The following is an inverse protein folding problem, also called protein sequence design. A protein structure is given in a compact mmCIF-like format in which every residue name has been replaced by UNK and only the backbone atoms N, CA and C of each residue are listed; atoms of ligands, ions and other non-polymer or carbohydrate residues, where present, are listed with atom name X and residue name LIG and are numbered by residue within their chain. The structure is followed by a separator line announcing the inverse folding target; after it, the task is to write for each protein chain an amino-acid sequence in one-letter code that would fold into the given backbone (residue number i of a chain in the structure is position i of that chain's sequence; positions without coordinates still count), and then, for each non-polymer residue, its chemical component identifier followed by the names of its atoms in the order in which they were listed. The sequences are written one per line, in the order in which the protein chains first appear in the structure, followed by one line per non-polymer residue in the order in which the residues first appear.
data_IF_899681544325
#
_entry.id   IF_899681544325
#
_cell.length_a   1.000
_cell.length_b   1.000
_cell.length_c   1.000
_cell.angle_alpha   90.00
_cell.angle_beta   90.00
_cell.angle_gamma   90.00
#
_symmetry.space_group_name_H-M   'P 1'
#
loop_
_entity.id
_entity.type
_entity.pdbx_description
1 polymer ?
#
# COMPACT_ATOMS: atom_id res chain seq x y z
N UNK A 1 34.15 -40.61 -13.02
CA UNK A 1 34.01 -39.47 -13.67
C UNK A 1 32.24 -39.31 -13.78
N UNK A 2 31.49 -40.07 -14.11
CA UNK A 2 29.78 -40.07 -14.28
C UNK A 2 29.74 -39.58 -13.15
N UNK A 3 29.66 -40.35 -11.91
CA UNK A 3 29.08 -39.87 -10.52
C UNK A 3 29.54 -38.83 -10.42
N UNK A 4 30.64 -37.74 -10.12
CA UNK A 4 31.27 -36.88 -9.72
C UNK A 4 30.44 -35.29 -10.13
N UNK A 5 29.63 -35.70 -11.53
CA UNK A 5 29.06 -34.95 -12.16
C UNK A 5 27.91 -34.64 -11.99
N UNK A 6 27.11 -36.11 -11.70
CA UNK A 6 25.86 -35.71 -10.96
C UNK A 6 25.77 -35.22 -9.64
N UNK A 7 26.79 -35.39 -8.79
CA UNK A 7 26.92 -34.56 -7.47
C UNK A 7 27.33 -33.32 -7.89
N UNK A 8 27.62 -32.71 -8.86
CA UNK A 8 28.16 -31.50 -8.75
C UNK A 8 26.70 -30.71 -9.88
N UNK A 9 26.30 -31.32 -10.12
CA UNK A 9 25.07 -31.12 -10.58
C UNK A 9 23.38 -31.06 -9.95
N UNK A 10 23.56 -32.07 -8.74
CA UNK A 10 22.50 -31.75 -7.57
C UNK A 10 23.44 -31.05 -6.95
N UNK A 11 24.29 -30.12 -6.23
CA UNK A 11 24.86 -28.94 -5.43
C UNK A 11 24.01 -27.90 -6.35
N UNK A 12 24.06 -27.29 -7.40
CA UNK A 12 23.89 -26.16 -8.09
C UNK A 12 22.17 -26.41 -8.43
N UNK A 13 21.56 -27.59 -8.39
CA UNK A 13 20.14 -27.30 -8.19
C UNK A 13 19.90 -27.38 -6.60
N UNK A 14 20.68 -27.55 -5.70
CA UNK A 14 19.97 -26.74 -3.95
C UNK A 14 19.83 -25.58 -4.00
N UNK A 15 20.82 -25.02 -4.50
CA UNK A 15 21.37 -23.77 -4.57
C UNK A 15 20.22 -22.57 -4.57
N UNK A 16 19.65 -22.89 -6.59
CA UNK A 16 18.34 -22.17 -7.19
C UNK A 16 17.51 -22.13 -5.50
N UNK A 17 16.90 -23.30 -5.75
CA UNK A 17 15.70 -23.14 -4.22
C UNK A 17 15.56 -22.67 -3.29
N UNK A 18 17.04 -22.69 -2.38
CA UNK A 18 17.40 -21.83 -1.42
C UNK A 18 17.17 -20.20 -1.19
N UNK A 19 17.47 -19.82 -2.86
CA UNK A 19 17.30 -18.29 -2.80
C UNK A 19 16.13 -17.63 -2.72
N UNK A 20 14.89 -17.97 -2.92
CA UNK A 20 13.91 -17.06 -2.74
C UNK A 20 12.97 -16.66 -1.43
N UNK A 21 13.82 -17.23 -0.22
CA UNK A 21 13.42 -16.63 0.61
C UNK A 21 13.97 -15.44 1.56
N UNK A 22 15.37 -15.33 0.84
CA UNK A 22 16.22 -13.70 1.24
C UNK A 22 15.33 -12.39 0.78
N UNK A 23 14.24 -12.68 0.25
CA UNK A 23 13.77 -11.63 -0.27
C UNK A 23 11.93 -11.31 0.18
N UNK A 24 12.04 -11.82 1.06
CA UNK A 24 10.67 -11.49 2.14
C UNK A 24 10.69 -9.61 2.41
N UNK A 25 10.11 -9.09 1.86
CA UNK A 25 9.70 -7.52 1.90
C UNK A 25 9.32 -7.38 3.65
N UNK A 26 10.35 -7.34 3.84
CA UNK A 26 10.23 -6.50 5.56
C UNK A 26 9.38 -5.61 5.52
N UNK A 27 7.99 -5.95 5.65
CA UNK A 27 6.86 -4.87 6.06
C UNK A 27 7.50 -3.74 7.04
N UNK A 28 8.00 -2.77 7.00
CA UNK A 28 8.53 -1.72 7.72
C UNK A 28 7.12 -1.21 8.61
N UNK A 29 6.80 -1.54 9.52
CA UNK A 29 6.39 -0.52 10.08
C UNK A 29 6.42 0.88 10.12
N UNK A 30 5.40 1.59 9.42
CA UNK A 30 5.70 3.63 9.49
C UNK A 30 5.45 3.90 11.28
N UNK A 31 6.70 4.02 11.71
CA UNK A 31 6.58 4.81 13.03
C UNK A 31 6.30 6.03 12.69
N UNK A 32 5.46 6.76 12.94
CA UNK A 32 5.30 8.49 13.48
C UNK A 32 6.06 8.80 14.56
N UNK A 33 6.98 9.66 14.17
CA UNK A 33 7.61 10.59 15.71
C UNK A 33 7.69 11.68 15.92
N UNK A 34 7.40 12.23 16.64
CA UNK A 34 7.44 13.80 17.15
C UNK A 34 8.12 14.38 18.00
N UNK A 35 9.48 14.94 18.05
CA UNK A 35 9.96 15.48 19.89
C UNK A 35 8.62 16.03 20.66
N UNK A 36 8.97 15.38 22.21
CA UNK A 36 8.08 15.59 22.99
C UNK A 36 6.90 15.67 23.25
N UNK A 37 6.30 14.34 22.49
CA UNK A 37 4.92 13.72 22.35
C UNK A 37 5.16 12.32 22.67
N UNK A 38 3.99 11.95 23.40
CA UNK A 38 3.97 10.98 24.62
C UNK A 38 3.43 9.95 23.33
N UNK A 39 3.51 8.48 23.61
CA UNK A 39 2.78 7.60 22.51
C UNK A 39 1.52 7.70 22.00
N UNK A 40 0.93 7.88 23.79
CA UNK A 40 -0.69 7.76 23.33
C UNK A 40 -1.32 9.04 22.40
N UNK A 41 -0.73 10.55 22.75
CA UNK A 41 -0.99 11.29 21.93
C UNK A 41 -0.85 11.35 20.26
N UNK A 42 0.65 10.56 20.44
CA UNK A 42 0.51 9.60 18.82
C UNK A 42 -0.20 8.91 17.68
N UNK A 43 -0.76 8.36 19.24
CA UNK A 43 -1.90 7.37 18.96
C UNK A 43 -3.56 8.04 18.17
N UNK A 44 -3.70 9.20 19.20
CA UNK A 44 -5.22 9.73 19.01
C UNK A 44 -4.55 10.64 17.67
N UNK A 45 -3.48 11.55 17.56
CA UNK A 45 -3.49 12.34 16.40
C UNK A 45 -3.20 11.44 14.71
N UNK A 46 -2.99 10.29 14.91
CA UNK A 46 -2.95 9.28 13.43
C UNK A 46 -4.11 8.71 13.64
N UNK A 47 -4.98 8.54 14.97
CA UNK A 47 -6.69 8.17 14.56
C UNK A 47 -7.65 9.26 14.09
N UNK A 48 -6.83 10.66 14.49
CA UNK A 48 -7.92 11.34 14.06
C UNK A 48 -7.40 11.64 12.18
N UNK A 49 -6.24 11.23 12.08
CA UNK A 49 -5.61 11.73 11.08
C UNK A 49 -6.13 10.74 9.74
N UNK A 50 -6.47 9.73 10.18
CA UNK A 50 -6.88 8.62 9.46
C UNK A 50 -9.20 8.53 9.23
N UNK A 51 -9.22 8.88 10.48
CA UNK A 51 -10.74 9.72 10.17
C UNK A 51 -10.67 10.91 9.01
N UNK A 52 -9.62 11.61 9.01
CA UNK A 52 -9.41 12.78 8.11
C UNK A 52 -9.69 11.80 6.66
N UNK A 53 -8.88 10.97 6.74
CA UNK A 53 -8.29 10.44 5.11
C UNK A 53 -9.65 9.53 4.45
N UNK A 54 -10.26 9.03 5.33
CA UNK A 54 -11.74 7.68 5.32
C UNK A 54 -12.65 9.34 4.82
N UNK A 55 -12.52 10.54 5.75
CA UNK A 55 -13.81 11.65 5.33
C UNK A 55 -13.40 12.28 3.34
N UNK A 56 -12.72 11.81 3.19
CA UNK A 56 -11.77 12.86 1.69
C UNK A 56 -12.11 11.68 1.27
N UNK A 57 -11.89 10.56 1.15
CA UNK A 57 -12.02 9.92 -0.20
C UNK A 57 -13.79 9.13 0.18
N UNK A 58 -14.30 9.31 1.46
CA UNK A 58 -15.83 9.03 0.67
C UNK A 58 -16.23 10.12 0.26
N UNK A 59 -16.04 11.62 0.36
CA UNK A 59 -16.28 12.28 -0.20
C UNK A 59 -16.19 12.50 -1.85
N UNK A 60 -14.91 12.25 -1.91
CA UNK A 60 -14.44 11.64 -3.56
C UNK A 60 -14.91 11.12 -4.45
N UNK A 61 -15.48 9.50 -3.11
CA UNK A 61 -15.96 8.68 -4.43
C UNK A 61 -17.63 8.73 -4.37
N UNK A 62 -18.05 10.16 -3.35
CA UNK A 62 -19.14 10.37 -3.91
C UNK A 62 -19.19 11.13 -5.34
N UNK A 63 -18.54 11.99 -5.34
CA UNK A 63 -18.00 13.08 -6.61
C UNK A 63 -17.98 11.79 -7.77
N UNK A 64 -17.11 11.25 -7.62
CA UNK A 64 -16.66 10.49 -8.81
C UNK A 64 -17.95 9.71 -9.39
N UNK A 65 -18.23 9.11 -8.37
CA UNK A 65 -20.25 8.22 -8.91
C UNK A 65 -21.28 9.69 -9.37
N UNK A 66 -21.14 10.80 -8.74
CA UNK A 66 -22.01 11.48 -9.71
C UNK A 66 -21.54 11.75 -10.81
N UNK A 67 -20.63 11.94 -11.22
CA UNK A 67 -20.14 12.51 -12.37
C UNK A 67 -19.80 11.09 -13.44
N UNK A 68 -20.14 10.06 -12.89
CA UNK A 68 -20.26 8.73 -13.71
C UNK A 68 -22.11 8.58 -14.25
N UNK A 69 -22.99 9.11 -13.66
CA UNK A 69 -23.83 9.02 -13.65
C UNK A 69 -24.86 10.17 -14.43
N UNK A 70 -23.50 11.69 -14.52
CA UNK A 70 -23.86 12.44 -15.56
C UNK A 70 -23.11 12.28 -16.58
N UNK A 71 -22.21 11.15 -17.18
CA UNK A 71 -21.62 10.66 -18.11
C UNK A 71 -22.41 9.23 -18.96
N UNK A 72 -23.22 8.39 -17.70
CA UNK A 72 -23.72 7.65 -18.28
C UNK A 72 -24.36 7.88 -19.70
N UNK A 73 -24.91 8.87 -20.10
CA UNK A 73 -25.55 8.72 -21.56
C UNK A 73 -25.02 8.27 -22.72
N UNK A 74 -23.67 7.94 -22.72
CA UNK A 74 -22.80 7.71 -23.90
C UNK A 74 -21.66 7.10 -23.21
N UNK A 75 -21.41 5.68 -23.40
CA UNK A 75 -20.63 4.91 -23.74
C UNK A 75 -20.57 3.44 -23.15
N UNK A 76 -21.23 1.90 -24.80
CA UNK A 76 -20.96 0.98 -23.85
C UNK A 76 -19.27 0.54 -23.60
N UNK A 77 -19.44 -0.07 -22.78
CA UNK A 77 -17.73 -0.91 -22.44
C UNK A 77 -17.54 -1.56 -21.44
N UNK A 78 -18.19 -2.65 -22.14
CA UNK A 78 -17.56 -3.88 -20.87
C UNK A 78 -16.38 -4.05 -20.61
N UNK A 79 -15.62 -3.30 -19.48
CA UNK A 79 -14.05 -3.55 -19.38
C UNK A 79 -14.08 -4.51 -18.29
N UNK A 80 -13.13 -5.30 -17.66
CA UNK A 80 -13.01 -6.51 -17.46
C UNK A 80 -12.97 -5.69 -15.52
N UNK A 81 -14.74 -5.80 -15.26
CA UNK A 81 -14.69 -5.34 -14.04
C UNK A 81 -13.62 -5.70 -12.86
N UNK A 82 -13.32 -7.23 -12.87
CA UNK A 82 -12.30 -7.51 -11.79
C UNK A 82 -10.90 -6.29 -11.35
N UNK A 83 -10.30 -6.58 -12.96
CA UNK A 83 -8.85 -5.99 -12.91
C UNK A 83 -9.11 -4.49 -12.60
N UNK A 84 -10.33 -4.03 -13.16
CA UNK A 84 -10.50 -2.51 -12.94
C UNK A 84 -10.78 -1.71 -11.42
N UNK A 85 -11.35 -2.75 -10.63
CA UNK A 85 -11.74 -2.72 -9.10
C UNK A 85 -10.37 -3.35 -8.48
N UNK A 86 -9.58 -3.77 -8.86
CA UNK A 86 -8.42 -4.27 -8.09
C UNK A 86 -7.41 -3.32 -8.07
N UNK A 87 -7.46 -2.29 -9.25
CA UNK A 87 -6.91 -1.24 -9.40
C UNK A 87 -7.20 -0.21 -8.63
N UNK A 88 -8.37 -0.05 -8.65
CA UNK A 88 -9.11 0.91 -8.23
C UNK A 88 -9.05 0.84 -6.47
N UNK A 89 -9.40 -0.46 -5.81
CA UNK A 89 -9.04 -0.85 -4.85
C UNK A 89 -7.20 -0.49 -3.85
N UNK A 90 -6.22 -0.62 -4.82
CA UNK A 90 -5.09 0.01 -4.37
C UNK A 90 -4.68 0.95 -4.84
N UNK A 91 -4.98 2.08 -5.61
CA UNK A 91 -4.78 3.55 -5.96
C UNK A 91 -5.94 3.99 -4.48
N UNK A 92 -6.56 3.91 -4.50
CA UNK A 92 -7.33 4.20 -2.98
C UNK A 92 -7.08 3.71 -2.13
N UNK A 93 -6.33 2.67 -1.49
CA UNK A 93 -5.53 2.26 -0.35
C UNK A 93 -4.02 3.11 -0.52
N UNK A 94 -3.61 3.17 -1.67
CA UNK A 94 -2.14 4.10 -1.51
C UNK A 94 -2.64 5.63 -1.52
N UNK A 95 -3.46 6.02 -1.99
CA UNK A 95 -3.91 7.77 -1.46
C UNK A 95 -4.65 7.60 -0.20
N UNK A 96 -5.22 6.76 0.53
CA UNK A 96 -5.54 6.81 2.14
C UNK A 96 -4.19 7.19 2.63
N UNK A 97 -3.27 5.75 2.98
CA UNK A 97 -1.70 6.27 2.88
C UNK A 97 -1.22 7.68 2.91
N UNK A 98 -1.15 8.14 1.90
CA UNK A 98 -0.45 9.48 1.21
C UNK A 98 -1.57 10.39 2.28
N UNK A 99 -2.97 10.74 2.02
CA UNK A 99 -3.62 11.65 3.22
C UNK A 99 -3.20 11.49 4.70
N UNK A 100 -3.09 10.49 5.08
CA UNK A 100 -2.61 9.99 6.14
C UNK A 100 -1.29 10.62 7.08
N UNK A 101 -0.52 10.10 5.81
CA UNK A 101 1.32 10.63 6.00
C UNK A 101 1.37 12.30 5.92
N UNK A 102 0.63 13.45 4.66
CA UNK A 102 0.36 14.21 4.15
C UNK A 102 -0.29 14.87 5.78
N UNK A 103 -1.28 14.50 6.88
CA UNK A 103 -2.07 14.82 7.84
C UNK A 103 -1.21 15.21 9.22
N UNK A 104 -0.19 13.82 9.10
CA UNK A 104 0.89 13.83 10.13
C UNK A 104 1.87 15.20 10.08
N UNK A 105 2.54 14.51 9.06
CA UNK A 105 3.46 15.75 8.60
C UNK A 105 2.96 16.78 8.48
N UNK A 106 1.56 17.29 8.38
CA UNK A 106 1.50 18.74 8.93
C UNK A 106 1.23 18.74 10.60
N UNK A 107 1.41 17.86 11.22
CA UNK A 107 0.97 17.97 12.23
C UNK A 107 2.75 17.71 13.61
N UNK A 108 3.48 17.90 11.96
CA UNK A 108 5.20 17.79 12.87
C UNK A 108 5.47 16.70 12.79
N UNK A 109 4.77 15.72 12.42
CA UNK A 109 5.60 14.06 12.46
C UNK A 109 6.37 13.32 11.46
N UNK A 110 7.60 12.72 11.47
CA UNK A 110 8.31 12.62 10.85
C UNK A 110 7.85 10.75 10.52
N UNK A 111 8.09 11.06 9.50
CA UNK A 111 8.23 9.28 9.10
C UNK A 111 9.69 8.74 9.34
N UNK A 112 10.14 7.64 10.00
CA UNK A 112 11.31 7.80 10.07
C UNK A 112 11.24 6.34 9.00
N UNK A 113 10.41 6.04 8.44
CA UNK A 113 11.08 4.58 7.52
C UNK A 113 10.93 5.63 6.11
N UNK A 114 11.32 6.62 5.44
CA UNK A 114 11.92 7.35 4.54
C UNK A 114 13.31 7.08 4.22
#
# INVERSE_FOLDING_TARGET
MKIIKIIFLAVILLSIIGGCSLFAPKKQKKTYQRNNVGAEQATEDLEGCKQQAAAVLKRDSTIDQDISRGQDSDSGGIEDTRLAKGLNEYDEKNRYQRLVDECMDGRGYNNSAR
#
